data_IF_835918789656
#
_entry.id   IF_835918789656
#
_cell.length_a   1.000
_cell.length_b   1.000
_cell.length_c   1.000
_cell.angle_alpha   90.00
_cell.angle_beta   90.00
_cell.angle_gamma   90.00
#
_symmetry.space_group_name_H-M   'P 1'
#
loop_
_entity.id
_entity.type
_entity.pdbx_description
1 polymer ?
#
# COMPACT_ATOMS: atom_id res chain seq x y z
N UNK A 1 7.27 -8.62 36.78
CA UNK A 1 6.25 -8.09 37.41
C UNK A 1 4.56 -8.61 37.25
N UNK A 2 4.20 -9.23 38.35
CA UNK A 2 2.66 -10.19 38.47
C UNK A 2 1.80 -9.34 37.95
N UNK A 3 0.78 -9.86 37.07
CA UNK A 3 -0.72 -9.20 37.02
C UNK A 3 -1.58 -9.42 37.66
N UNK A 4 -2.35 -8.31 38.61
CA UNK A 4 -3.44 -9.00 39.91
C UNK A 4 -4.72 -8.78 38.70
N UNK A 5 -5.54 -9.62 38.38
CA UNK A 5 -6.67 -9.36 37.95
C UNK A 5 -7.61 -9.01 39.37
N UNK A 6 -8.30 -7.68 38.81
CA UNK A 6 -9.16 -7.37 39.60
C UNK A 6 -10.30 -7.68 39.60
N UNK A 7 -11.53 -8.38 40.46
CA UNK A 7 -12.29 -9.17 40.31
C UNK A 7 -13.74 -8.18 40.77
N UNK A 8 -14.87 -8.16 39.92
CA UNK A 8 -15.34 -6.90 39.51
C UNK A 8 -16.59 -7.69 40.10
N UNK A 9 -16.77 -7.68 41.71
CA UNK A 9 -18.01 -7.97 42.23
C UNK A 9 -18.13 -7.73 43.94
N UNK A 10 -18.00 -6.78 44.32
CA UNK A 10 -18.34 -6.21 45.73
C UNK A 10 -19.11 -5.13 45.72
N UNK A 11 -20.17 -4.86 46.08
CA UNK A 11 -20.99 -3.71 46.28
C UNK A 11 -20.77 -2.61 47.87
N UNK A 12 -19.87 -2.18 47.86
CA UNK A 12 -19.99 -1.33 49.39
C UNK A 12 -19.13 0.06 49.14
N UNK A 13 -19.78 1.06 48.42
CA UNK A 13 -19.59 2.41 48.89
C UNK A 13 -20.93 3.47 48.93
N UNK A 14 -21.54 3.94 49.80
CA UNK A 14 -22.14 5.14 49.80
C UNK A 14 -21.65 6.17 50.42
N UNK A 15 -22.29 7.04 49.97
CA UNK A 15 -21.87 8.51 50.93
C UNK A 15 -20.74 8.96 51.41
N UNK A 16 -20.05 10.16 50.41
CA UNK A 16 -19.78 11.17 51.20
C UNK A 16 -19.96 12.52 50.39
N UNK A 17 -20.57 13.10 50.96
CA UNK A 17 -21.05 14.73 50.63
C UNK A 17 -19.74 15.65 49.80
N UNK A 18 -20.69 16.30 49.02
CA UNK A 18 -19.94 17.73 48.89
C UNK A 18 -18.48 17.98 47.89
N UNK A 19 -18.48 18.16 46.70
CA UNK A 19 -18.38 19.29 45.72
C UNK A 19 -18.84 19.35 44.58
N UNK A 20 -19.30 20.42 44.34
CA UNK A 20 -20.38 21.32 43.55
C UNK A 20 -20.06 20.34 41.81
N UNK A 21 -20.70 19.99 40.79
CA UNK A 21 -20.07 19.63 39.68
C UNK A 21 -20.29 21.33 39.01
N UNK A 22 -19.18 21.33 38.68
CA UNK A 22 -18.62 22.25 37.54
C UNK A 22 -19.16 21.78 36.25
N UNK A 23 -20.04 22.47 35.86
CA UNK A 23 -20.38 21.54 34.22
C UNK A 23 -19.04 21.96 33.58
N UNK A 24 -18.37 20.51 33.32
CA UNK A 24 -17.79 20.29 32.23
C UNK A 24 -18.25 20.37 30.88
N UNK A 25 -18.29 21.22 30.12
CA UNK A 25 -19.03 21.82 28.76
C UNK A 25 -17.89 20.26 28.09
N UNK A 26 -18.08 19.24 27.46
CA UNK A 26 -17.47 18.55 26.29
C UNK A 26 -16.30 19.89 25.89
N UNK A 27 -15.49 19.51 26.42
CA UNK A 27 -14.05 20.40 25.12
C UNK A 27 -14.28 20.54 24.23
N UNK A 28 -14.75 21.15 23.21
CA UNK A 28 -14.69 21.66 21.56
C UNK A 28 -13.08 21.48 21.39
N UNK A 29 -12.49 21.81 22.38
CA UNK A 29 -10.47 21.74 21.77
C UNK A 29 -10.14 20.14 21.64
N UNK A 30 -10.73 18.82 21.54
CA UNK A 30 -10.13 17.58 21.98
C UNK A 30 -10.85 16.84 20.56
N UNK A 31 -10.07 16.19 20.09
CA UNK A 31 -10.64 15.48 19.22
C UNK A 31 -11.36 14.18 19.82
N UNK A 32 -12.69 13.65 19.31
CA UNK A 32 -13.14 12.61 19.31
C UNK A 32 -13.13 11.17 18.96
N UNK A 33 -12.62 11.08 17.61
CA UNK A 33 -11.65 9.65 17.70
C UNK A 33 -10.61 8.66 17.67
N UNK A 34 -10.48 9.14 19.12
CA UNK A 34 -9.60 8.35 20.22
C UNK A 34 -8.53 8.68 19.61
N UNK A 35 -7.82 9.62 18.79
CA UNK A 35 -6.52 9.94 18.63
C UNK A 35 -5.94 10.77 19.42
N UNK A 36 -4.39 10.51 20.21
CA UNK A 36 -3.54 10.60 20.90
C UNK A 36 -2.50 11.24 20.33
N UNK A 37 -2.04 12.68 21.78
CA UNK A 37 -0.73 13.17 21.09
C UNK A 37 0.52 12.14 20.96
N UNK A 38 1.76 12.49 20.93
CA UNK A 38 2.72 12.41 21.12
C UNK A 38 3.22 11.71 22.75
N UNK A 39 2.31 12.08 23.38
CA UNK A 39 2.86 11.84 25.17
C UNK A 39 1.55 10.75 25.45
N UNK A 40 0.80 10.42 24.50
CA UNK A 40 -0.42 9.59 24.76
C UNK A 40 -1.70 9.76 25.57
N UNK A 41 -1.88 11.46 25.81
CA UNK A 41 -3.05 11.89 25.93
C UNK A 41 -3.74 12.49 24.76
N UNK A 42 -5.19 12.83 24.75
CA UNK A 42 -6.01 12.52 24.06
C UNK A 42 -5.73 14.17 23.22
N UNK A 43 -5.30 14.12 22.22
CA UNK A 43 -5.09 14.68 21.08
C UNK A 43 -6.01 16.04 20.91
N UNK A 44 -5.51 17.87 20.94
CA UNK A 44 -5.74 18.58 21.11
C UNK A 44 -5.76 19.26 19.88
N UNK A 45 -7.09 19.33 19.47
CA UNK A 45 -7.30 19.98 17.83
C UNK A 45 -6.53 21.55 17.66
N UNK A 46 -6.48 22.31 18.41
CA UNK A 46 -5.35 23.42 18.33
C UNK A 46 -4.18 23.23 18.12
N UNK A 47 -4.01 22.15 18.82
CA UNK A 47 -2.29 21.83 18.37
C UNK A 47 -1.72 21.08 17.73
N UNK A 48 -2.31 20.17 17.53
CA UNK A 48 -2.19 18.55 16.70
C UNK A 48 -2.89 17.97 15.55
N UNK A 49 -2.09 17.88 14.24
CA UNK A 49 -3.24 17.49 13.13
C UNK A 49 -3.50 18.63 12.57
N UNK A 50 -4.51 18.13 11.45
CA UNK A 50 -4.88 18.82 10.41
C UNK A 50 -3.95 19.27 9.44
N UNK A 51 -4.02 20.08 8.95
CA UNK A 51 -3.21 21.08 8.01
C UNK A 51 -1.60 21.73 8.75
N UNK A 52 -1.32 21.21 9.76
CA UNK A 52 0.03 21.40 10.65
C UNK A 52 0.80 20.21 10.14
N UNK A 53 0.03 19.17 10.18
CA UNK A 53 0.90 17.95 9.91
C UNK A 53 0.68 17.34 8.29
N UNK A 54 -0.15 17.53 7.84
CA UNK A 54 -0.20 16.99 6.63
C UNK A 54 0.91 17.65 5.59
N UNK A 55 1.40 18.49 5.20
CA UNK A 55 2.05 19.04 4.55
C UNK A 55 3.87 18.07 4.56
N UNK A 56 4.05 17.75 6.04
CA UNK A 56 5.24 17.18 6.47
C UNK A 56 4.61 15.55 5.84
N UNK A 57 3.48 15.26 5.37
CA UNK A 57 2.81 13.60 5.11
C UNK A 57 2.87 14.13 3.65
N UNK A 58 2.40 14.27 3.05
CA UNK A 58 2.19 15.22 1.76
C UNK A 58 3.70 15.07 0.96
N UNK A 59 4.71 15.84 1.70
CA UNK A 59 6.14 16.17 1.09
C UNK A 59 6.99 14.78 1.20
N UNK A 60 6.96 14.27 2.67
CA UNK A 60 7.09 12.29 2.23
C UNK A 60 6.31 11.58 0.99
N UNK A 61 5.50 11.92 1.07
CA UNK A 61 4.81 10.82 -0.54
C UNK A 61 5.46 11.31 -1.77
N UNK A 62 5.55 12.54 -1.78
CA UNK A 62 6.03 12.87 -3.11
C UNK A 62 7.44 12.66 -3.37
N UNK A 63 8.13 12.80 -2.67
CA UNK A 63 9.61 12.16 -2.11
C UNK A 63 9.83 10.72 -2.78
N UNK A 64 8.88 10.30 -1.82
CA UNK A 64 9.20 8.97 -2.03
C UNK A 64 8.48 8.46 -3.48
N UNK A 65 7.64 8.74 -3.73
CA UNK A 65 6.99 8.53 -5.15
C UNK A 65 8.32 8.81 -6.27
N UNK A 66 8.55 10.17 -6.39
CA UNK A 66 9.70 10.51 -7.54
C UNK A 66 10.93 9.31 -7.72
N UNK A 67 11.31 9.36 -6.18
CA UNK A 67 12.76 8.26 -5.90
C UNK A 67 12.16 6.86 -6.66
N UNK A 68 10.80 6.34 -6.38
CA UNK A 68 10.56 4.99 -6.57
C UNK A 68 10.50 4.79 -7.92
N UNK A 69 9.74 6.20 -8.66
CA UNK A 69 9.52 6.28 -10.20
C UNK A 69 10.69 5.83 -11.07
N UNK A 70 11.58 7.12 -10.43
CA UNK A 70 13.40 7.13 -11.30
C UNK A 70 13.70 5.42 -11.12
N UNK A 71 13.94 5.12 -9.58
CA UNK A 71 14.44 3.56 -9.20
C UNK A 71 13.46 2.74 -10.67
N UNK A 72 12.34 2.62 -10.74
CA UNK A 72 11.72 1.64 -11.10
C UNK A 72 11.99 2.27 -12.97
N UNK A 73 12.22 2.87 -13.29
CA UNK A 73 12.17 2.96 -14.76
C UNK A 73 13.34 3.13 -15.58
N UNK A 74 14.48 3.46 -14.63
CA UNK A 74 15.98 3.26 -15.06
C UNK A 74 16.74 1.93 -14.43
N UNK A 75 15.84 1.18 -13.89
CA UNK A 75 16.34 -0.32 -13.12
C UNK A 75 16.97 -1.49 -14.06
N UNK A 76 16.03 -1.51 -15.14
CA UNK A 76 16.14 -2.62 -16.62
C UNK A 76 17.06 -1.81 -17.29
N UNK A 77 17.37 -0.47 -17.39
CA UNK A 77 18.57 0.10 -17.93
C UNK A 77 19.74 -0.14 -17.05
N UNK A 78 19.54 -0.16 -15.85
CA UNK A 78 20.48 -0.40 -15.16
C UNK A 78 21.68 -1.69 -15.19
N UNK A 79 20.77 -2.66 -14.99
CA UNK A 79 21.30 -4.11 -14.71
C UNK A 79 21.58 -4.42 -16.25
N UNK A 80 20.81 -3.92 -17.57
CA UNK A 80 21.65 -4.07 -18.58
C UNK A 80 22.75 -3.68 -19.22
N UNK A 81 23.23 -2.37 -18.97
CA UNK A 81 24.19 -1.08 -19.25
C UNK A 81 25.44 -1.57 -18.55
N UNK A 82 25.05 -1.58 -17.19
CA UNK A 82 25.98 -1.44 -15.95
C UNK A 82 26.35 -2.84 -15.50
N UNK A 83 25.23 -3.35 -15.07
CA UNK A 83 25.73 -5.14 -14.59
C UNK A 83 25.62 -5.67 -15.67
N UNK A 84 25.44 -5.77 -16.97
CA UNK A 84 25.65 -6.44 -18.44
C UNK A 84 24.88 -7.87 -18.13
N UNK A 85 23.48 -8.01 -17.13
CA UNK A 85 22.99 -8.96 -17.39
C UNK A 85 22.03 -8.88 -18.99
N UNK A 86 21.58 -9.77 -19.78
CA UNK A 86 20.96 -9.92 -20.51
C UNK A 86 19.65 -9.19 -20.08
N UNK A 87 19.20 -8.94 -21.50
CA UNK A 87 17.87 -8.11 -21.48
C UNK A 87 16.55 -8.90 -20.39
N UNK A 88 16.34 -10.46 -20.92
CA UNK A 88 15.60 -10.94 -20.34
C UNK A 88 15.36 -11.42 -18.87
N UNK A 89 16.61 -11.38 -18.44
CA UNK A 89 16.89 -11.83 -17.17
C UNK A 89 17.04 -10.17 -16.24
N UNK A 90 17.24 -9.28 -16.71
CA UNK A 90 17.00 -8.00 -16.49
C UNK A 90 15.42 -7.42 -16.26
N UNK A 91 14.56 -7.88 -17.16
CA UNK A 91 13.31 -7.14 -17.03
C UNK A 91 12.46 -8.26 -15.92
N UNK A 92 13.15 -9.84 -15.93
CA UNK A 92 12.44 -10.11 -14.83
C UNK A 92 13.03 -10.15 -13.50
N UNK A 93 14.38 -10.12 -13.08
CA UNK A 93 14.55 -9.86 -11.75
C UNK A 93 14.06 -7.75 -11.39
N UNK A 94 13.67 -7.74 -12.38
CA UNK A 94 12.93 -6.21 -12.30
C UNK A 94 11.67 -6.64 -11.83
N UNK A 95 10.30 -7.25 -12.71
CA UNK A 95 9.24 -7.74 -12.49
C UNK A 95 9.68 -8.45 -10.98
N UNK A 96 10.39 -9.49 -10.68
CA UNK A 96 10.57 -9.97 -9.51
C UNK A 96 10.56 -9.02 -8.15
N UNK A 97 11.30 -8.43 -8.60
CA UNK A 97 11.76 -7.09 -7.43
C UNK A 97 10.14 -6.15 -7.15
N UNK A 98 9.31 -5.59 -8.00
CA UNK A 98 8.15 -5.33 -7.98
C UNK A 98 7.64 -6.04 -7.23
N UNK A 99 7.36 -7.71 -7.60
CA UNK A 99 6.19 -8.40 -7.08
C UNK A 99 6.49 -8.53 -5.63
N UNK A 100 8.01 -8.60 -4.94
CA UNK A 100 8.27 -8.60 -3.74
C UNK A 100 7.85 -7.11 -2.96
N UNK A 101 8.15 -6.38 -3.36
CA UNK A 101 7.47 -5.39 -2.68
C UNK A 101 6.47 -5.32 -2.93
N UNK A 102 5.07 -5.57 -3.39
CA UNK A 102 3.91 -5.66 -3.14
C UNK A 102 3.51 -6.61 -2.20
N UNK A 103 4.22 -7.72 -2.29
CA UNK A 103 4.13 -8.39 -1.13
C UNK A 103 4.32 -7.95 0.09
N UNK A 104 5.96 -7.44 0.21
CA UNK A 104 5.94 -6.56 1.81
C UNK A 104 5.45 -5.51 1.82
N UNK A 105 4.77 -4.62 1.39
CA UNK A 105 3.50 -4.20 1.61
C UNK A 105 2.41 -4.74 2.58
N UNK A 106 1.82 -5.86 2.20
CA UNK A 106 1.12 -6.94 3.19
C UNK A 106 1.63 -6.84 4.74
N UNK A 107 3.02 -7.13 4.59
CA UNK A 107 3.88 -7.31 5.97
C UNK A 107 3.74 -5.99 6.74
N UNK A 108 4.05 -4.94 6.05
CA UNK A 108 4.02 -3.39 6.46
C UNK A 108 3.01 -3.09 7.16
N UNK A 109 1.76 -3.39 6.29
CA UNK A 109 1.13 -3.22 6.90
C UNK A 109 0.23 -3.65 8.33
N UNK A 110 0.66 -4.75 8.21
CA UNK A 110 0.30 -5.47 9.30
C UNK A 110 0.94 -5.67 10.53
N UNK A 111 2.63 -5.09 10.18
CA UNK A 111 3.35 -4.75 11.56
C UNK A 111 3.00 -3.34 12.09
N UNK A 112 2.09 -2.33 11.31
CA UNK A 112 1.76 -1.54 11.75
C UNK A 112 0.56 -1.10 12.33
N UNK A 113 -0.71 -1.96 12.16
CA UNK A 113 -1.79 -2.15 12.26
C UNK A 113 -1.88 -2.98 13.90
N UNK A 114 -0.43 -3.96 13.64
CA UNK A 114 -0.70 -5.12 15.05
C UNK A 114 0.77 -5.08 15.78
N UNK A 115 1.70 -3.96 16.00
CA UNK A 115 2.52 -4.29 16.63
C UNK A 115 3.24 -2.53 17.16
N UNK A 116 3.60 -1.92 15.99
CA UNK A 116 4.71 -0.74 15.56
C UNK A 116 3.51 0.51 15.82
N UNK A 117 2.30 0.45 15.06
CA UNK A 117 1.36 1.57 15.09
C UNK A 117 2.28 2.62 13.84
N UNK A 118 1.51 3.21 12.88
CA UNK A 118 1.33 3.60 11.50
C UNK A 118 2.80 4.40 11.70
N UNK A 119 3.11 5.80 12.45
CA UNK A 119 3.97 6.43 12.22
C UNK A 119 5.46 5.83 12.65
N UNK A 120 5.35 5.04 13.10
CA UNK A 120 7.17 4.02 13.59
C UNK A 120 7.21 3.72 12.92
N UNK A 121 6.20 2.58 12.09
CA UNK A 121 6.27 2.25 10.72
C UNK A 121 7.02 2.19 9.76
N UNK A 122 6.36 3.92 9.33
CA UNK A 122 6.55 4.88 8.22
C UNK A 122 7.99 5.40 8.30
N UNK A 123 8.43 5.57 9.57
CA UNK A 123 9.54 6.10 9.89
C UNK A 123 11.02 5.58 9.58
N UNK A 124 10.70 4.27 10.32
CA UNK A 124 11.58 3.07 10.19
C UNK A 124 11.91 2.56 8.76
N UNK A 125 10.48 2.28 8.08
CA UNK A 125 10.38 2.01 6.64
C UNK A 125 11.31 2.93 5.96
N UNK A 126 11.25 4.49 6.23
CA UNK A 126 11.45 5.16 4.91
C UNK A 126 13.22 5.41 5.57
N UNK A 127 13.83 5.20 6.56
CA UNK A 127 15.20 4.74 7.14
C UNK A 127 15.90 3.77 5.85
N UNK A 128 14.56 2.54 6.24
CA UNK A 128 15.48 1.41 5.61
C UNK A 128 15.41 1.54 3.95
N UNK A 129 14.34 2.58 3.52
CA UNK A 129 14.61 2.95 2.25
C UNK A 129 15.74 3.49 1.66
N UNK A 130 15.94 4.15 2.82
CA UNK A 130 16.76 5.31 2.99
C UNK A 130 18.39 4.95 2.65
N UNK A 131 18.51 3.80 3.51
CA UNK A 131 19.94 2.90 3.41
C UNK A 131 20.10 2.27 1.66
N UNK A 132 18.88 1.97 1.56
CA UNK A 132 18.52 1.02 0.19
C UNK A 132 19.07 1.89 -0.48
N UNK A 133 18.57 3.37 -1.47
CA UNK A 133 18.83 4.27 -2.00
C UNK A 133 20.54 4.66 -1.81
N UNK A 134 20.71 4.55 -0.66
CA UNK A 134 22.24 4.52 -0.58
C UNK A 134 23.31 3.58 -0.81
N UNK A 135 22.92 2.80 -0.98
CA UNK A 135 23.28 1.69 -1.28
C UNK A 135 23.50 1.94 -2.67
N UNK A 136 22.50 1.96 -3.45
CA UNK A 136 22.11 1.90 -4.85
C UNK A 136 23.03 3.11 -5.62
N UNK A 137 23.08 3.84 -5.06
CA UNK A 137 24.25 5.57 -4.86
C UNK A 137 25.33 4.85 -5.43
N UNK A 138 26.01 4.23 -4.08
CA UNK A 138 27.25 3.74 -3.81
C UNK A 138 27.45 2.84 -4.90
N UNK A 139 26.25 1.71 -5.22
CA UNK A 139 26.58 0.98 -6.20
C UNK A 139 26.73 1.57 -7.99
N UNK A 140 25.99 2.53 -7.76
CA UNK A 140 26.89 3.01 -9.04
C UNK A 140 27.64 4.24 -9.20
N UNK A 141 28.10 4.99 -7.88
CA UNK A 141 29.23 5.39 -8.01
C UNK A 141 30.65 4.59 -7.86
N UNK A 142 30.48 3.88 -6.81
CA UNK A 142 32.06 3.11 -7.15
C UNK A 142 32.03 1.77 -8.03
N UNK A 143 33.28 2.17 -9.57
CA UNK A 143 34.13 1.59 -10.15
C UNK A 143 33.81 -0.04 -10.18
N UNK A 144 34.95 -0.37 -8.60
CA UNK A 144 34.52 -1.56 -8.06
C UNK A 144 33.39 -2.32 -7.51
N UNK A 145 32.18 -1.82 -7.91
CA UNK A 145 31.21 -2.64 -7.50
C UNK A 145 30.24 -2.82 -8.97
N UNK A 146 31.06 -2.10 -9.73
CA UNK A 146 30.46 -2.46 -11.43
C UNK A 146 31.29 -4.07 -12.11
N UNK A 147 31.03 -4.52 -13.10
CA UNK A 147 32.16 -5.05 -13.64
C UNK A 147 32.66 -4.08 -15.06
N UNK A 148 34.32 -4.09 -14.76
CA UNK A 148 35.29 -3.57 -15.63
C UNK A 148 35.51 -3.90 -16.96
N UNK A 149 34.23 -3.19 -18.32
CA UNK A 149 35.01 -4.13 -19.35
C UNK A 149 36.27 -3.26 -19.51
N UNK A 150 37.33 -3.90 -20.28
CA UNK A 150 38.85 -3.83 -20.40
C UNK A 150 39.03 -3.61 -22.38
N UNK A 151 37.69 -4.11 -22.78
CA UNK A 151 37.94 -3.84 -24.26
C UNK A 151 36.16 -4.09 -24.71
N UNK A 152 35.63 -3.62 -25.52
CA UNK A 152 34.32 -3.07 -25.89
C UNK A 152 33.55 -4.43 -26.36
N UNK A 153 33.91 -5.67 -27.18
CA UNK A 153 33.78 -6.47 -27.77
C UNK A 153 33.50 -8.07 -26.29
N UNK A 154 34.26 -8.03 -25.18
CA UNK A 154 33.77 -8.99 -24.29
C UNK A 154 33.91 -8.48 -22.90
N UNK A 155 32.64 -8.16 -22.70
CA UNK A 155 32.38 -7.63 -21.38
C UNK A 155 31.94 -8.66 -20.13
N UNK A 156 32.85 -9.11 -19.25
CA UNK A 156 32.58 -10.23 -18.24
C UNK A 156 31.11 -9.44 -17.54
N UNK A 157 30.27 -10.66 -17.37
CA UNK A 157 28.77 -10.37 -16.38
C UNK A 157 29.58 -10.16 -15.24
N UNK A 158 28.48 -9.45 -14.11
CA UNK A 158 28.83 -8.92 -12.68
C UNK A 158 29.13 -10.00 -11.61
N UNK A 159 30.56 -10.10 -11.13
CA UNK A 159 30.66 -10.59 -10.27
C UNK A 159 30.02 -11.11 -9.28
N UNK A 160 29.74 -12.42 -8.59
CA UNK A 160 28.22 -12.76 -7.25
C UNK A 160 28.56 -11.78 -6.42
N UNK A 161 29.67 -11.13 -6.22
CA UNK A 161 29.50 -10.46 -5.00
C UNK A 161 29.22 -8.28 -5.27
N UNK A 162 29.47 -8.32 -6.79
CA UNK A 162 28.86 -6.96 -7.08
C UNK A 162 27.41 -7.34 -7.68
N UNK A 163 26.39 -8.21 -8.10
CA UNK A 163 25.24 -8.77 -7.55
C UNK A 163 24.76 -8.70 -6.76
N UNK A 164 25.33 -9.53 -5.80
CA UNK A 164 24.89 -9.27 -4.42
C UNK A 164 24.54 -8.37 -3.55
N UNK A 165 25.49 -7.13 -3.92
CA UNK A 165 25.69 -5.88 -3.23
C UNK A 165 24.51 -5.35 -3.41
N UNK A 166 23.77 -5.44 -5.05
CA UNK A 166 22.88 -4.42 -5.56
C UNK A 166 21.50 -5.45 -5.31
N UNK A 167 21.78 -7.03 -5.52
CA UNK A 167 19.96 -6.87 -4.84
C UNK A 167 19.82 -6.91 -3.48
N UNK A 168 20.90 -6.72 -2.13
CA UNK A 168 20.39 -6.29 -1.19
C UNK A 168 20.29 -4.86 -0.82
N UNK A 169 20.84 -4.09 -2.13
CA UNK A 169 20.30 -2.33 -2.17
C UNK A 169 18.67 -2.48 -2.27
N UNK A 170 17.97 -3.29 -3.38
CA UNK A 170 17.31 -3.35 -3.54
C UNK A 170 16.40 -4.09 -3.11
N UNK A 171 16.42 -5.33 -2.43
CA UNK A 171 15.81 -5.85 -1.10
C UNK A 171 15.31 -4.83 -0.16
N UNK A 172 16.56 -3.68 0.46
CA UNK A 172 16.18 -2.63 1.28
C UNK A 172 15.21 -1.90 0.91
N UNK A 173 15.32 -1.27 -0.40
CA UNK A 173 14.21 -0.45 -1.13
C UNK A 173 12.74 -1.06 -1.09
N UNK A 174 12.81 -2.10 -0.97
CA UNK A 174 11.55 -2.81 -1.42
C UNK A 174 10.93 -3.17 -0.30
N UNK A 175 11.76 -3.56 1.16
CA UNK A 175 11.36 -3.76 2.05
C UNK A 175 10.90 -1.82 3.22
N UNK A 176 11.53 -1.24 2.77
CA UNK A 176 11.28 -0.06 2.82
C UNK A 176 9.82 0.91 2.40
N UNK A 177 9.38 0.73 1.06
CA UNK A 177 8.53 0.92 0.15
C UNK A 177 7.85 0.25 0.76
N UNK A 178 7.38 -0.85 0.98
CA UNK A 178 7.03 -1.85 1.85
C UNK A 178 6.03 -1.44 3.23
N UNK A 179 6.72 -0.57 3.74
CA UNK A 179 6.09 -0.31 4.88
C UNK A 179 5.89 1.31 4.99
N UNK A 180 6.02 1.68 4.41
CA UNK A 180 5.56 3.04 3.62
C UNK A 180 4.79 3.30 3.03
N UNK A 181 4.70 2.41 1.38
CA UNK A 181 3.17 2.60 0.77
C UNK A 181 1.71 2.46 1.32
N UNK A 182 1.52 1.40 2.26
CA UNK A 182 0.38 1.51 3.14
C UNK A 182 0.15 2.33 3.94
N UNK A 183 1.17 2.53 4.96
CA UNK A 183 0.78 3.36 5.93
C UNK A 183 0.97 4.47 5.72
N UNK A 184 1.46 5.04 4.91
CA UNK A 184 1.23 7.36 4.83
C UNK A 184 0.13 7.33 4.88
N UNK A 185 -0.72 6.67 3.74
CA UNK A 185 -2.00 7.48 3.69
C UNK A 185 -2.84 7.73 4.95
N UNK A 186 -2.99 6.34 5.41
CA UNK A 186 -3.78 5.67 6.30
C UNK A 186 -3.13 6.95 8.35
N UNK A 187 -1.90 7.02 7.57
CA UNK A 187 -1.44 8.07 9.02
C UNK A 187 -1.78 9.32 8.45
N UNK A 188 -1.82 10.17 7.36
CA UNK A 188 -2.41 11.36 6.46
C UNK A 188 -4.15 11.51 7.16
N UNK A 189 -4.89 10.51 6.96
CA UNK A 189 -6.62 10.25 7.20
C UNK A 189 -5.91 10.20 8.63
N UNK A 190 -5.44 9.86 9.21
CA UNK A 190 -5.14 9.78 10.97
C UNK A 190 -5.75 11.20 11.49
N UNK A 191 -4.41 12.01 10.71
CA UNK A 191 -4.44 13.75 11.15
C UNK A 191 -5.99 14.57 11.34
N UNK A 192 -7.25 13.90 10.68
CA UNK A 192 -8.13 14.74 11.32
C UNK A 192 -9.06 13.88 11.73
N UNK A 193 -10.12 14.93 12.55
CA UNK A 193 -11.57 14.26 13.16
C UNK A 193 -12.71 13.68 12.45
N UNK A 194 -12.72 12.63 12.08
CA UNK A 194 -14.00 12.25 11.25
C UNK A 194 -15.34 12.52 11.93
N UNK A 195 -15.42 12.51 12.90
CA UNK A 195 -16.87 13.22 13.40
C UNK A 195 -17.16 14.84 13.74
N UNK A 196 -15.86 15.74 13.18
CA UNK A 196 -16.02 17.32 13.09
C UNK A 196 -16.28 17.60 11.30
N UNK A 197 -17.40 18.11 11.28
CA UNK A 197 -17.66 18.52 10.18
C UNK A 197 -16.84 18.60 9.16
N UNK A 198 -15.85 19.74 9.88
CA UNK A 198 -14.98 20.61 8.68
C UNK A 198 -13.64 20.15 9.03
N UNK A 199 -13.24 19.43 10.17
CA UNK A 199 -12.02 18.66 9.98
C UNK A 199 -12.01 17.54 8.76
N UNK A 200 -13.53 16.81 8.58
CA UNK A 200 -13.85 15.96 7.92
C UNK A 200 -13.62 16.27 5.88
N UNK A 201 -14.56 17.84 5.90
CA UNK A 201 -13.87 18.60 4.53
C UNK A 201 -12.64 18.75 4.00
N UNK A 202 -11.79 18.70 5.28
CA UNK A 202 -10.37 19.45 5.16
C UNK A 202 -9.85 17.56 4.82
N UNK A 203 -10.36 16.76 5.26
CA UNK A 203 -9.40 15.23 5.11
C UNK A 203 -9.65 15.08 3.44
N UNK A 204 -11.05 15.38 2.91
CA UNK A 204 -10.93 15.14 1.35
C UNK A 204 -9.99 16.32 1.01
N UNK A 205 -10.03 17.02 0.89
CA UNK A 205 -8.82 18.00 0.77
C UNK A 205 -7.53 17.64 0.80
N UNK A 206 -7.05 17.48 1.69
CA UNK A 206 -6.14 16.46 1.85
C UNK A 206 -5.88 15.07 0.74
N UNK A 207 -6.70 14.27 0.59
CA UNK A 207 -6.55 13.34 0.04
C UNK A 207 -6.48 13.65 -1.52
N UNK A 208 -7.43 14.63 -1.89
CA UNK A 208 -6.90 15.22 -3.58
C UNK A 208 -5.81 15.82 -3.51
N UNK A 209 -4.82 16.83 -2.51
CA UNK A 209 -3.50 17.27 -2.38
C UNK A 209 -2.60 15.99 -2.41
N UNK A 210 -2.55 15.20 -1.70
CA UNK A 210 -2.00 13.56 -1.74
C UNK A 210 -1.90 13.10 -3.23
N UNK A 211 -3.01 12.65 -3.71
CA UNK A 211 -3.16 12.26 -4.73
C UNK A 211 -2.13 13.21 -6.11
N UNK A 212 -2.67 14.41 -6.24
CA UNK A 212 -1.82 15.40 -6.83
C UNK A 212 -0.38 14.97 -6.45
N UNK A 213 0.02 14.99 -5.27
CA UNK A 213 1.82 15.24 -5.07
C UNK A 213 2.15 13.56 -5.86
N UNK A 214 0.98 12.77 -5.66
CA UNK A 214 1.59 11.53 -6.23
C UNK A 214 2.06 11.92 -7.72
N UNK A 215 1.28 12.02 -8.31
CA UNK A 215 1.08 12.22 -10.02
C UNK A 215 2.27 12.99 -10.26
N UNK A 216 2.80 14.38 -9.47
CA UNK A 216 3.85 15.16 -9.53
C UNK A 216 5.07 14.47 -9.69
N UNK A 217 5.26 13.81 -8.47
CA UNK A 217 6.01 12.94 -8.13
C UNK A 217 6.63 11.78 -9.37
N UNK A 218 5.67 10.90 -9.60
CA UNK A 218 5.51 10.08 -10.67
C UNK A 218 6.21 10.83 -11.86
N UNK A 219 5.46 11.85 -12.22
CA UNK A 219 6.05 12.77 -13.59
C UNK A 219 7.34 13.29 -13.56
N UNK A 220 7.95 13.73 -12.06
CA UNK A 220 9.40 14.20 -12.37
C UNK A 220 10.50 13.13 -12.36
N UNK A 221 9.75 11.96 -11.46
CA UNK A 221 10.89 10.80 -11.25
C UNK A 221 10.69 10.34 -12.76
N UNK A 222 9.29 10.35 -13.87
CA UNK A 222 9.60 9.51 -14.98
C UNK A 222 10.50 10.55 -16.12
N UNK A 223 10.22 12.07 -15.92
CA UNK A 223 10.82 12.63 -16.72
C UNK A 223 12.19 13.40 -16.43
N UNK A 224 11.84 14.04 -15.61
CA UNK A 224 13.38 15.26 -14.89
C UNK A 224 14.99 14.23 -14.87
N UNK A 225 13.96 12.86 -13.64
CA UNK A 225 14.71 12.14 -13.14
C UNK A 225 15.64 11.48 -13.75
N UNK A 226 15.07 10.69 -15.00
CA UNK A 226 15.66 9.80 -15.91
C UNK A 226 16.01 10.58 -17.37
N UNK A 227 15.89 11.65 -17.01
CA UNK A 227 16.61 12.77 -17.93
C UNK A 227 18.26 13.08 -17.21
N UNK A 228 18.15 13.84 -16.65
CA UNK A 228 19.23 13.46 -15.43
C UNK A 228 20.16 12.09 -15.89
N UNK A 229 19.72 10.80 -15.38
CA UNK A 229 20.37 9.62 -15.37
C UNK A 229 21.17 8.90 -16.82
N UNK A 230 20.28 9.95 -17.62
CA UNK A 230 20.95 9.69 -19.24
C UNK A 230 21.85 10.60 -19.77
N UNK A 231 21.60 11.60 -19.13
CA UNK A 231 23.51 12.46 -19.82
C UNK A 231 23.55 12.87 -18.59
N UNK A 232 23.49 12.75 -17.18
CA UNK A 232 24.90 12.67 -16.40
C UNK A 232 25.30 11.43 -15.70
N UNK A 233 24.55 10.44 -16.35
CA UNK A 233 24.69 8.88 -15.60
C UNK A 233 24.18 8.64 -14.55
N UNK A 234 24.06 7.35 -14.07
CA UNK A 234 23.44 6.51 -12.79
C UNK A 234 23.98 7.32 -11.33
N UNK A 235 24.87 7.85 -11.43
CA UNK A 235 25.63 8.20 -10.40
C UNK A 235 24.44 9.49 -9.50
N UNK A 236 23.99 10.23 -10.17
CA UNK A 236 23.77 11.46 -10.03
C UNK A 236 22.58 10.99 -10.45
N UNK A 237 21.79 10.08 -11.24
CA UNK A 237 20.36 9.76 -11.32
C UNK A 237 19.61 9.03 -9.78
N UNK A 238 20.81 7.72 -8.93
CA UNK A 238 20.08 7.30 -7.85
C UNK A 238 20.40 8.37 -6.74
N UNK A 239 21.85 8.96 -6.63
CA UNK A 239 22.28 10.24 -5.86
C UNK A 239 21.26 11.42 -5.35
N UNK A 240 20.54 12.22 -6.46
CA UNK A 240 19.14 12.94 -6.35
C UNK A 240 18.75 12.56 -5.56
N UNK A 241 17.62 11.74 -5.86
CA UNK A 241 16.64 10.93 -5.58
C UNK A 241 17.02 10.73 -3.60
N UNK A 242 18.05 10.27 -3.84
CA UNK A 242 18.53 9.80 -2.25
C UNK A 242 18.94 10.82 -1.18
N UNK A 243 19.29 11.99 -1.65
CA UNK A 243 19.18 13.23 -1.16
C UNK A 243 17.85 13.48 -0.99
N UNK A 244 17.13 14.10 -1.95
CA UNK A 244 15.58 14.07 -1.65
C UNK A 244 15.16 13.39 -0.71
N UNK A 245 15.06 11.92 -1.02
CA UNK A 245 14.50 10.78 0.31
C UNK A 245 15.01 11.30 1.37
N UNK A 246 16.38 11.47 1.79
CA UNK A 246 17.23 11.72 2.97
C UNK A 246 16.17 13.33 3.67
N UNK A 247 16.37 14.36 2.71
CA UNK A 247 15.46 15.47 3.32
C UNK A 247 14.04 15.44 3.52
N UNK A 248 13.30 14.42 3.18
CA UNK A 248 12.18 14.39 3.21
C UNK A 248 11.98 13.33 4.61
N UNK A 249 12.79 12.37 4.96
CA UNK A 249 12.80 12.07 6.26
C UNK A 249 12.95 12.49 7.50
N UNK A 250 13.95 13.63 7.25
CA UNK A 250 14.25 14.85 7.97
C UNK A 250 12.83 15.37 8.43
N UNK A 251 12.17 15.60 7.25
CA UNK A 251 11.29 16.45 7.33
C UNK A 251 9.78 16.18 8.40
N UNK A 252 9.97 14.18 7.61
CA UNK A 252 8.51 13.61 8.29
C UNK A 252 9.21 13.67 10.03
N UNK A 253 9.90 13.27 10.03
CA UNK A 253 10.60 13.64 11.72
C UNK A 253 10.42 15.00 12.17
N UNK A 254 10.45 15.86 11.71
CA UNK A 254 10.36 17.13 12.52
C UNK A 254 8.98 17.12 13.03
N UNK A 255 7.92 16.16 11.88
CA UNK A 255 6.78 16.93 12.30
C UNK A 255 6.39 16.09 13.29
N UNK A 256 6.54 15.15 14.52
CA UNK A 256 6.52 14.24 15.61
C UNK A 256 5.98 14.89 16.53
N UNK A 257 6.14 16.17 17.02
CA UNK A 257 5.14 16.93 18.08
C UNK A 257 3.99 17.38 17.44
N UNK A 258 3.44 17.71 16.03
CA UNK A 258 2.27 17.83 15.45
C UNK A 258 1.35 16.79 15.06
N UNK A 259 2.05 15.88 15.14
CA UNK A 259 1.04 14.64 14.24
C UNK A 259 0.04 13.85 15.99
N UNK A 260 -0.91 13.42 15.00
CA UNK A 260 -2.03 12.81 15.88
C UNK A 260 -1.73 11.20 15.68
N UNK A 261 -1.87 10.30 16.83
CA UNK A 261 -1.34 9.33 17.03
C UNK A 261 -2.46 8.20 17.12
N UNK A 262 -3.16 6.86 16.39
CA UNK A 262 -3.81 6.16 16.54
C UNK A 262 -2.89 4.84 17.38
N UNK A 263 -3.66 4.21 18.45
CA UNK A 263 -3.30 3.05 18.94
C UNK A 263 -3.37 2.05 18.09
N UNK A 264 -2.29 0.93 17.90
CA UNK A 264 -2.84 0.19 17.70
C UNK A 264 -4.29 -1.18 18.16
N UNK A 265 -4.57 -1.21 17.19
CA UNK A 265 -5.43 -2.31 17.57
C UNK A 265 -5.82 -4.16 17.38
N UNK A 266 -4.79 -4.27 17.04
CA UNK A 266 -3.77 -6.01 17.34
C UNK A 266 -4.25 -5.70 15.68
N UNK A 267 -4.12 -7.52 15.48
CA UNK A 267 -3.72 -8.11 13.81
C UNK A 267 -5.61 -8.52 13.55
N UNK A 268 -5.66 -8.13 12.42
CA UNK A 268 -7.17 -7.85 11.80
C UNK A 268 -6.94 -9.93 10.84
N UNK A 269 -5.71 -9.77 10.26
CA UNK A 269 -5.09 -11.19 10.00
C UNK A 269 -5.37 -12.57 11.29
N UNK A 270 -4.61 -12.09 12.32
CA UNK A 270 -4.88 -13.00 13.69
C UNK A 270 -6.20 -13.34 13.92
N UNK A 271 -7.84 -12.19 13.73
CA UNK A 271 -9.01 -12.82 13.62
C UNK A 271 -9.91 -13.27 12.66
N UNK A 272 -8.72 -13.06 11.40
CA UNK A 272 -9.58 -13.60 10.20
C UNK A 272 -9.44 -14.94 10.04
N UNK A 273 -7.94 -15.15 10.61
CA UNK A 273 -7.33 -16.76 10.62
C UNK A 273 -7.73 -17.84 11.88
N UNK A 274 -8.30 -16.73 13.41
CA UNK A 274 -9.02 -17.14 13.92
C UNK A 274 -10.48 -17.94 13.53
N UNK A 275 -11.02 -16.72 12.97
CA UNK A 275 -12.29 -17.01 12.50
C UNK A 275 -12.25 -18.28 11.22
N UNK A 276 -11.20 -18.79 10.65
CA UNK A 276 -10.89 -19.77 9.45
C UNK A 276 -10.92 -20.89 10.27
N UNK A 277 -10.01 -20.65 11.57
CA UNK A 277 -9.71 -22.03 12.12
C UNK A 277 -11.08 -22.34 13.10
N UNK A 278 -11.85 -21.62 13.40
CA UNK A 278 -12.53 -22.04 14.40
C UNK A 278 -13.91 -22.58 13.59
N UNK A 279 -14.21 -22.03 12.47
CA UNK A 279 -15.05 -22.70 11.44
C UNK A 279 -15.03 -23.70 11.17
N UNK A 280 -13.40 -24.03 10.30
CA UNK A 280 -13.08 -25.59 10.40
C UNK A 280 -12.77 -26.59 11.46
N UNK A 281 -12.71 -26.33 12.74
CA UNK A 281 -12.68 -27.00 13.63
C UNK A 281 -14.56 -27.40 13.79
N UNK A 282 -15.37 -26.07 13.92
CA UNK A 282 -16.66 -26.63 14.19
C UNK A 282 -16.95 -27.17 13.09
N UNK A 283 -16.62 -27.10 12.08
CA UNK A 283 -17.15 -27.68 10.80
C UNK A 283 -16.61 -29.30 10.90
N UNK A 284 -15.35 -29.77 11.14
CA UNK A 284 -15.19 -31.15 11.43
C UNK A 284 -15.57 -32.14 12.72
N UNK A 285 -16.26 -30.67 13.61
CA UNK A 285 -16.77 -31.16 15.04
C UNK A 285 -18.33 -31.72 14.63
N UNK A 286 -18.68 -31.18 13.36
CA UNK A 286 -20.09 -31.63 13.27
C UNK A 286 -21.19 -30.45 14.14
N UNK A 287 -20.82 -29.29 14.46
CA UNK A 287 -21.56 -28.29 14.35
C UNK A 287 -22.62 -28.07 13.69
N UNK A 288 -23.94 -28.02 13.84
CA UNK A 288 -25.13 -28.12 13.54
C UNK A 288 -25.75 -26.40 14.09
N UNK A 289 -25.52 -25.50 13.17
CA UNK A 289 -26.00 -24.20 13.18
C UNK A 289 -28.00 -24.19 13.29
N UNK A 290 -28.04 -24.36 14.53
CA UNK A 290 -29.67 -24.28 14.53
C UNK A 290 -30.01 -22.68 14.60
N UNK A 291 -30.95 -22.38 14.11
CA UNK A 291 -31.74 -20.90 13.59
C UNK A 291 -32.01 -19.98 15.04
N UNK A 292 -31.60 -20.76 16.31
CA UNK A 292 -32.49 -20.07 17.36
C UNK A 292 -30.86 -19.95 18.48
N UNK A 293 -29.16 -20.26 17.99
CA UNK A 293 -28.38 -19.78 18.79
C UNK A 293 -28.08 -18.69 18.65
N UNK A 294 -28.45 -17.78 19.63
CA UNK A 294 -27.75 -16.69 19.81
C UNK A 294 -26.37 -16.53 19.70
N UNK A 295 -26.17 -15.58 18.71
CA UNK A 295 -24.96 -15.33 18.60
C UNK A 295 -24.18 -14.72 19.70
N UNK A 296 -22.69 -14.72 19.56
CA UNK A 296 -21.99 -14.18 21.73
C UNK A 296 -22.34 -12.90 20.75
N UNK A 297 -22.82 -11.84 21.03
CA UNK A 297 -23.57 -10.57 20.96
C UNK A 297 -23.24 -9.84 22.45
N UNK A 298 -22.18 -9.11 22.64
CA UNK A 298 -22.10 -8.52 23.62
C UNK A 298 -23.01 -7.59 24.16
N UNK A 299 -24.17 -7.76 25.00
CA UNK A 299 -25.47 -7.19 25.69
C UNK A 299 -24.53 -5.86 26.57
N UNK A 300 -23.70 -4.75 25.72
CA UNK A 300 -23.76 -3.84 26.04
C UNK A 300 -23.98 -2.43 25.51
N UNK A 301 -23.98 -1.23 25.74
CA UNK A 301 -24.03 -0.21 24.77
C UNK A 301 -22.59 0.32 24.37
N UNK A 302 -21.88 -0.26 25.43
CA UNK A 302 -20.35 -0.17 25.38
C UNK A 302 -19.71 -1.22 24.62
N UNK A 303 -18.49 -0.77 23.33
CA UNK A 303 -18.04 -2.20 22.77
C UNK A 303 -17.19 -1.81 24.07
N UNK A 304 -16.51 -3.67 24.45
CA UNK A 304 -15.45 -4.27 25.33
C UNK A 304 -13.93 -3.37 25.41
N UNK A 305 -14.09 -1.89 24.14
CA UNK A 305 -12.93 -1.16 23.79
C UNK A 305 -12.84 -0.01 24.63
N UNK A 306 -12.77 0.69 25.46
CA UNK A 306 -12.33 1.98 26.18
C UNK A 306 -12.35 2.66 24.07
N UNK A 307 -13.49 3.64 23.87
CA UNK A 307 -13.31 5.03 22.61
C UNK A 307 -13.35 4.33 21.05
N UNK A 308 -13.91 2.98 21.03
CA UNK A 308 -13.92 2.58 19.58
C UNK A 308 -15.46 3.00 19.19
N UNK A 309 -16.15 2.94 18.47
CA UNK A 309 -17.09 3.50 17.82
C UNK A 309 -17.87 2.16 17.89
N UNK A 310 -19.48 1.81 18.26
CA UNK A 310 -20.19 0.88 17.71
C UNK A 310 -20.99 0.84 16.67
N UNK A 311 -20.33 0.34 15.68
CA UNK A 311 -21.79 -0.19 14.24
C UNK A 311 -22.44 -0.24 14.91
N UNK A 312 -23.99 0.30 14.43
CA UNK A 312 -25.14 0.26 14.69
C UNK A 312 -25.77 -1.51 14.12
N UNK A 313 -26.39 -2.16 14.99
CA UNK A 313 -26.51 -2.81 14.12
C UNK A 313 -28.02 -2.75 13.47
N UNK A 314 -27.35 -2.68 12.03
CA UNK A 314 -28.50 -3.01 11.02
C UNK A 314 -28.96 -4.24 10.68
N UNK A 315 -30.24 -4.70 10.45
CA UNK A 315 -31.30 -6.12 10.49
C UNK A 315 -30.63 -6.32 8.78
N UNK A 316 -29.32 -5.99 8.12
CA UNK A 316 -29.12 -6.52 6.91
C UNK A 316 -28.56 -7.61 6.50
N UNK A 317 -28.45 -8.33 7.15
CA UNK A 317 -27.64 -9.44 6.57
C UNK A 317 -29.03 -10.84 7.08
N UNK A 318 -29.96 -11.16 6.13
CA UNK A 318 -30.53 -12.17 6.01
C UNK A 318 -29.78 -13.19 4.73
N UNK A 319 -29.56 -12.27 3.68
CA UNK A 319 -28.42 -13.78 2.78
C UNK A 319 -27.45 -12.28 2.36
N UNK A 320 -27.62 -11.03 3.04
CA UNK A 320 -27.75 -9.34 2.45
C UNK A 320 -28.13 -9.28 1.42
N UNK A 321 -29.70 -8.40 1.65
CA UNK A 321 -30.50 -8.89 0.60
C UNK A 321 -31.25 -7.62 -0.19
N UNK A 322 -30.59 -6.00 -0.06
CA UNK A 322 -31.35 -5.32 -0.50
C UNK A 322 -30.72 -3.98 -0.68
N UNK A 323 -29.08 -4.35 -2.03
CA UNK A 323 -27.90 -3.60 -2.15
C UNK A 323 -28.52 -2.89 -3.47
N UNK A 324 -29.56 -2.07 -3.79
CA UNK A 324 -29.86 -1.44 -4.91
C UNK A 324 -29.81 -2.11 -6.48
N UNK A 325 -30.80 -2.21 -6.92
CA UNK A 325 -30.68 -2.16 -7.88
C UNK A 325 -32.23 -1.64 -8.59
N UNK A 326 -31.73 -0.58 -9.15
CA UNK A 326 -32.96 0.04 -10.09
C UNK A 326 -31.79 0.50 -11.59
N UNK A 327 -32.28 0.25 -12.74
CA UNK A 327 -31.98 0.61 -14.42
C UNK A 327 -33.04 0.92 -14.62
N UNK A 328 -33.76 2.25 -15.45
CA UNK A 328 -33.34 2.18 -16.60
C UNK A 328 -33.77 3.22 -17.88
N UNK A 329 -33.83 3.79 -18.98
CA UNK A 329 -33.00 3.55 -19.54
C UNK A 329 -33.32 5.37 -20.28
N UNK A 330 -32.30 6.06 -20.88
CA UNK A 330 -32.56 6.20 -22.65
C UNK A 330 -31.07 6.60 -23.10
N UNK A 331 -31.07 6.05 -24.55
CA UNK A 331 -30.25 5.91 -25.50
C UNK A 331 -29.68 7.41 -26.23
N UNK A 332 -28.25 6.96 -26.61
CA UNK A 332 -28.27 7.73 -28.01
C UNK A 332 -26.57 8.32 -27.90
N UNK A 333 -25.37 8.59 -28.84
CA UNK A 333 -25.85 7.87 -29.94
C UNK A 333 -23.95 7.96 -30.48
N UNK A 334 -23.27 7.12 -30.89
CA UNK A 334 -22.06 6.75 -31.62
C UNK A 334 -21.61 8.10 -32.09
N UNK A 335 -20.38 8.66 -31.99
CA UNK A 335 -18.77 8.71 -32.79
C UNK A 335 -18.10 9.47 -32.15
N UNK A 336 -16.95 9.31 -32.47
CA UNK A 336 -15.39 9.89 -33.06
C UNK A 336 -14.15 9.72 -31.34
N UNK A 337 -12.94 9.85 -31.49
CA UNK A 337 -12.06 9.18 -31.64
C UNK A 337 -10.96 9.44 -30.48
N UNK A 338 -11.13 9.17 -29.44
CA UNK A 338 -10.18 9.32 -27.92
C UNK A 338 -9.60 7.99 -27.67
N UNK A 339 -9.19 7.03 -28.36
CA UNK A 339 -8.66 5.81 -27.67
C UNK A 339 -7.56 5.79 -27.33
N UNK A 340 -6.87 6.88 -26.79
CA UNK A 340 -5.69 6.90 -25.93
C UNK A 340 -5.51 7.63 -24.47
N UNK A 341 -6.87 8.33 -24.02
CA UNK A 341 -6.98 8.66 -22.90
C UNK A 341 -7.69 7.96 -21.74
N UNK A 342 -8.38 6.75 -21.81
CA UNK A 342 -8.85 6.00 -21.58
C UNK A 342 -8.08 4.90 -20.33
N UNK A 343 -6.78 4.54 -21.10
CA UNK A 343 -6.31 3.30 -20.12
C UNK A 343 -5.40 3.94 -18.94
N UNK A 344 -5.25 5.22 -18.95
CA UNK A 344 -5.04 5.63 -17.65
C UNK A 344 -5.55 6.41 -16.77
N UNK A 345 -6.99 6.50 -17.86
CA UNK A 345 -8.00 7.19 -16.98
C UNK A 345 -8.81 5.69 -15.63
N UNK A 346 -8.90 4.47 -16.47
CA UNK A 346 -9.22 3.12 -15.89
C UNK A 346 -8.75 3.36 -14.56
N UNK A 347 -7.31 3.19 -14.46
CA UNK A 347 -6.34 2.99 -12.98
C UNK A 347 -7.11 4.42 -12.23
N UNK A 348 -6.91 5.44 -13.13
CA UNK A 348 -7.10 6.94 -11.95
C UNK A 348 -8.64 6.44 -11.43
N UNK A 349 -9.41 6.37 -11.66
CA UNK A 349 -11.04 5.81 -11.39
C UNK A 349 -10.78 4.94 -10.48
N UNK A 350 -10.62 3.62 -10.71
CA UNK A 350 -10.88 2.32 -9.50
C UNK A 350 -9.90 2.31 -8.56
N UNK A 351 -8.66 3.40 -9.21
CA UNK A 351 -7.53 3.34 -7.44
C UNK A 351 -8.29 4.33 -6.65
N UNK A 352 -9.07 5.08 -6.58
CA UNK A 352 -9.73 5.73 -5.59
C UNK A 352 -10.71 5.89 -5.52
N UNK A 353 -11.62 5.44 -6.36
CA UNK A 353 -12.56 5.03 -6.10
C UNK A 353 -12.99 3.67 -4.93
N UNK A 354 -12.26 2.66 -5.02
CA UNK A 354 -11.70 1.67 -4.45
C UNK A 354 -11.36 1.80 -3.06
N UNK A 355 -10.18 2.76 -3.09
CA UNK A 355 -9.80 3.22 -1.85
C UNK A 355 -10.46 3.92 -0.88
N UNK A 356 -11.38 4.68 -1.51
CA UNK A 356 -12.17 5.57 -0.86
C UNK A 356 -13.38 4.63 -0.85
N UNK A 357 -13.98 3.75 -1.03
CA UNK A 357 -14.45 3.21 -0.39
C UNK A 357 -14.13 1.75 0.67
N UNK A 358 -13.12 1.52 0.40
CA UNK A 358 -12.39 0.45 1.19
C UNK A 358 -12.65 0.84 2.62
N UNK A 359 -11.48 2.59 2.56
CA UNK A 359 -11.28 3.36 3.66
C UNK A 359 -12.55 3.64 4.75
N UNK A 360 -13.94 3.96 3.91
CA UNK A 360 -15.11 4.15 4.56
C UNK A 360 -15.94 3.12 5.05
N UNK A 361 -15.61 2.02 4.65
CA UNK A 361 -16.13 0.07 4.97
C UNK A 361 -15.12 -0.03 5.89
N UNK A 362 -13.82 -0.34 6.18
CA UNK A 362 -12.96 -0.78 6.80
C UNK A 362 -13.26 -0.50 8.80
N UNK A 363 -13.07 -0.91 9.50
CA UNK A 363 -12.81 -0.74 11.03
C UNK A 363 -11.78 0.07 10.77
N UNK A 364 -11.39 1.04 12.08
CA UNK A 364 -10.33 1.80 12.05
C UNK A 364 -9.16 0.87 12.33
N UNK A 365 -9.16 -0.15 12.70
CA UNK A 365 -7.78 -1.30 12.50
C UNK A 365 -7.48 -2.06 11.61
N UNK A 366 -8.34 -1.68 10.38
CA UNK A 366 -8.02 -2.46 9.09
C UNK A 366 -7.41 -1.60 7.62
N UNK A 367 -7.14 -0.17 8.27
CA UNK A 367 -7.83 0.61 6.75
C UNK A 367 -5.93 0.49 5.92
N UNK A 368 -4.79 -0.03 7.10
CA UNK A 368 -3.45 -0.47 6.10
C UNK A 368 -3.29 -1.15 5.34
N UNK A 369 -4.51 -2.63 6.07
CA UNK A 369 -4.34 -3.70 5.38
C UNK A 369 -5.01 -4.02 4.45
N UNK A 370 -6.25 -3.25 4.28
CA UNK A 370 -7.36 -3.17 2.73
C UNK A 370 -6.31 -2.78 1.90
N UNK A 371 -5.95 -1.26 1.88
CA UNK A 371 -5.07 -0.88 0.61
C UNK A 371 -3.98 -1.60 0.86
N UNK A 372 -3.32 -2.69 1.48
CA UNK A 372 -2.11 -3.47 1.08
C UNK A 372 -2.52 -4.21 0.33
N UNK A 373 -3.81 -5.11 0.61
CA UNK A 373 -4.38 -6.26 -0.11
C UNK A 373 -4.50 -5.88 -1.40
N UNK A 374 -5.46 -4.44 -1.84
CA UNK A 374 -5.20 -3.79 -3.22
C UNK A 374 -4.19 -4.58 -3.89
N UNK A 375 -3.24 -3.40 -2.93
CA UNK A 375 -1.79 -3.53 -3.97
C UNK A 375 -1.17 -4.79 -4.19
N UNK A 376 -1.44 -5.83 -3.39
CA UNK A 376 -0.79 -7.02 -4.04
C UNK A 376 -1.24 -7.67 -4.96
N UNK A 377 -2.32 -7.08 -5.70
CA UNK A 377 -2.82 -7.56 -6.89
C UNK A 377 -1.90 -7.25 -7.81
N UNK A 378 -0.96 -6.05 -7.76
CA UNK A 378 0.23 -5.82 -8.53
C UNK A 378 1.35 -6.45 -8.71
N UNK A 379 1.65 -7.37 -7.28
CA UNK A 379 2.83 -7.96 -7.29
C UNK A 379 2.41 -9.56 -7.93
N UNK A 380 1.61 -9.79 -7.51
CA UNK A 380 0.85 -11.12 -8.27
C UNK A 380 0.82 -11.11 -9.42
N UNK A 381 0.51 -10.14 -10.09
CA UNK A 381 0.92 -9.53 -12.24
C UNK A 381 2.48 -9.92 -12.62
N UNK A 382 2.94 -8.98 -11.63
CA UNK A 382 4.30 -9.16 -11.98
C UNK A 382 5.27 -10.62 -11.84
N UNK A 383 4.72 -11.13 -10.56
CA UNK A 383 5.54 -12.61 -10.81
C UNK A 383 5.24 -13.40 -11.59
N UNK A 384 3.41 -13.50 -12.64
CA UNK A 384 2.84 -13.72 -13.43
C UNK A 384 3.85 -13.54 -14.75
N UNK A 385 3.78 -12.49 -14.37
CA UNK A 385 4.93 -11.94 -15.83
C UNK A 385 6.07 -12.62 -16.23
N UNK A 386 7.09 -12.70 -14.64
CA UNK A 386 8.36 -13.36 -14.53
C UNK A 386 8.19 -15.03 -14.91
N UNK A 387 7.30 -15.48 -14.54
CA UNK A 387 7.14 -17.08 -14.56
C UNK A 387 6.59 -17.02 -16.74
N UNK A 388 5.92 -16.13 -17.12
CA UNK A 388 5.51 -16.13 -18.39
C UNK A 388 7.14 -16.36 -19.26
N UNK A 389 7.64 -15.72 -18.68
CA UNK A 389 9.26 -14.86 -19.12
C UNK A 389 10.20 -16.21 -19.25
N UNK A 390 10.24 -17.08 -18.50
CA UNK A 390 10.69 -18.39 -17.91
C UNK A 390 10.32 -19.28 -18.78
N UNK A 391 8.99 -19.53 -18.84
CA UNK A 391 8.31 -20.57 -19.56
C UNK A 391 8.44 -20.22 -21.15
N UNK A 392 8.45 -18.75 -21.81
CA UNK A 392 9.08 -18.60 -22.93
C UNK A 392 10.13 -19.03 -23.56
N UNK A 393 11.15 -18.95 -22.68
CA UNK A 393 12.76 -19.12 -22.41
C UNK A 393 12.71 -20.33 -22.38
N UNK A 394 12.33 -21.36 -21.79
CA UNK A 394 12.10 -22.93 -21.65
C UNK A 394 11.59 -23.41 -22.95
N UNK A 395 10.79 -22.78 -23.54
CA UNK A 395 10.05 -23.32 -24.47
C UNK A 395 10.58 -23.28 -25.84
N UNK A 396 11.34 -22.13 -26.17
CA UNK A 396 11.98 -21.25 -27.16
C UNK A 396 13.35 -21.23 -27.22
N UNK A 397 13.89 -21.54 -25.96
CA UNK A 397 15.43 -21.75 -25.91
C UNK A 397 15.94 -19.73 -25.73
N UNK A 398 17.28 -19.88 -25.26
CA UNK A 398 18.30 -18.71 -24.65
C UNK A 398 18.79 -18.23 -25.70
N UNK A 399 19.30 -17.02 -25.80
CA UNK A 399 20.06 -16.14 -26.78
C UNK A 399 19.70 -16.30 -28.36
N UNK A 400 20.50 -16.72 -28.97
CA UNK A 400 19.75 -16.53 -30.40
C UNK A 400 19.73 -17.23 -30.94
N UNK A 401 18.63 -18.48 -30.16
CA UNK A 401 17.85 -19.63 -30.81
C UNK A 401 16.46 -18.65 -29.78
N UNK A 402 16.21 -18.32 -28.55
CA UNK A 402 14.89 -17.40 -28.24
C UNK A 402 14.13 -16.87 -28.87
N UNK A 403 13.15 -16.45 -28.62
CA UNK A 403 12.49 -15.26 -29.09
C UNK A 403 12.50 -14.08 -27.86
N UNK A 404 12.95 -14.22 -26.90
CA UNK A 404 13.30 -13.19 -25.80
C UNK A 404 14.95 -13.02 -26.07
N UNK A 405 15.67 -11.84 -27.34
CA UNK A 405 16.95 -11.55 -27.02
C UNK A 405 17.36 -10.06 -26.31
N UNK A 406 18.47 -10.21 -26.18
CA UNK A 406 19.28 -8.70 -26.13
C UNK A 406 19.48 -7.60 -27.42
N UNK A 407 19.15 -8.24 -28.36
CA UNK A 407 18.52 -7.38 -29.60
C UNK A 407 17.29 -7.11 -29.93
N UNK A 408 16.36 -6.26 -29.81
CA UNK A 408 15.02 -5.80 -29.97
C UNK A 408 14.91 -6.38 -31.56
N UNK A 409 15.73 -6.19 -32.12
CA UNK A 409 15.53 -5.94 -33.74
C UNK A 409 15.40 -7.54 -34.01
N UNK A 410 16.25 -8.50 -33.90
CA UNK A 410 16.27 -9.88 -34.27
C UNK A 410 15.32 -10.64 -32.84
N UNK A 411 14.48 -10.20 -31.78
CA UNK A 411 13.10 -10.72 -31.01
C UNK A 411 12.09 -10.67 -31.44
N UNK A 412 11.57 -11.71 -30.88
CA UNK A 412 9.80 -12.42 -31.74
C UNK A 412 9.58 -11.61 -30.46
N UNK A 413 8.83 -10.12 -30.53
CA UNK A 413 8.33 -9.73 -29.25
C UNK A 413 7.00 -9.54 -29.51
N UNK A 414 6.35 -9.73 -30.83
CA UNK A 414 5.10 -9.72 -31.25
C UNK A 414 4.29 -11.03 -30.74
N UNK A 415 5.25 -12.37 -30.63
CA UNK A 415 4.62 -13.66 -29.84
C UNK A 415 4.16 -13.37 -28.87
N UNK A 416 5.46 -12.78 -27.85
CA UNK A 416 5.19 -12.41 -26.43
C UNK A 416 4.25 -11.80 -26.21
N UNK A 417 4.13 -10.84 -26.70
CA UNK A 417 2.36 -9.62 -26.46
C UNK A 417 1.33 -10.43 -27.31
N UNK A 418 1.41 -11.05 -28.05
CA UNK A 418 0.37 -12.14 -28.41
C UNK A 418 -0.10 -12.71 -27.54
N UNK A 419 0.87 -13.79 -26.66
CA UNK A 419 0.47 -14.29 -25.49
C UNK A 419 -0.27 -13.79 -24.19
N UNK A 420 0.67 -12.54 -24.24
CA UNK A 420 -0.13 -11.71 -23.33
C UNK A 420 -1.86 -10.86 -23.63
N UNK A 421 -1.69 -10.77 -25.22
CA UNK A 421 -3.21 -10.68 -25.33
C UNK A 421 -4.05 -11.89 -25.72
N UNK A 422 -3.73 -12.80 -25.75
CA UNK A 422 -4.41 -14.02 -25.19
C UNK A 422 -4.74 -14.28 -24.36
N UNK A 423 -3.75 -14.35 -22.91
CA UNK A 423 -3.94 -14.11 -21.22
C UNK A 423 -5.07 -13.41 -21.01
N UNK A 424 -4.81 -12.33 -21.59
CA UNK A 424 -6.04 -11.06 -21.24
C UNK A 424 -7.14 -10.88 -21.37
N UNK A 425 -7.35 -11.81 -22.88
CA UNK A 425 -8.85 -11.94 -23.34
C UNK A 425 -9.39 -13.13 -22.80
N UNK A 426 -8.84 -13.60 -22.19
CA UNK A 426 -9.27 -15.18 -21.83
C UNK A 426 -9.79 -14.66 -20.04
N UNK A 427 -8.55 -13.85 -19.43
CA UNK A 427 -9.27 -13.12 -18.71
C UNK A 427 -10.18 -12.27 -18.63
N UNK A 428 -10.69 -11.62 -19.83
CA UNK A 428 -11.79 -11.01 -19.80
C UNK A 428 -12.97 -11.36 -20.39
N UNK A 429 -12.84 -12.91 -21.05
CA UNK A 429 -13.95 -14.20 -21.22
C UNK A 429 -14.69 -14.56 -19.91
N UNK A 430 -13.13 -15.07 -18.82
CA UNK A 430 -13.38 -15.08 -17.67
C UNK A 430 -14.34 -14.20 -16.95
N UNK A 431 -14.31 -13.28 -16.66
CA UNK A 431 -14.59 -12.18 -15.80
C UNK A 431 -16.21 -11.62 -16.54
N UNK A 432 -16.56 -11.36 -18.06
CA UNK A 432 -17.42 -11.85 -18.39
C UNK A 432 -18.44 -12.99 -18.06
N UNK A 433 -17.70 -13.88 -17.70
CA UNK A 433 -18.76 -14.98 -17.53
C UNK A 433 -18.79 -14.94 -15.66
N UNK A 434 -17.87 -15.07 -15.20
CA UNK A 434 -18.11 -14.65 -13.58
C UNK A 434 -19.08 -13.54 -13.65
N UNK A 435 -19.29 -12.33 -14.08
CA UNK A 435 -20.36 -11.55 -14.02
C UNK A 435 -21.46 -11.72 -14.98
N UNK A 436 -21.37 -12.31 -15.76
CA UNK A 436 -22.92 -12.94 -16.14
C UNK A 436 -23.51 -13.96 -15.01
N UNK A 437 -22.70 -14.82 -14.57
CA UNK A 437 -23.36 -15.61 -13.70
C UNK A 437 -23.19 -15.21 -12.36
N UNK A 438 -22.26 -13.97 -12.21
CA UNK A 438 -23.29 -13.20 -11.17
C UNK A 438 -23.84 -12.25 -11.15
N UNK A 439 -25.38 -13.45 -10.61
CA UNK A 439 -26.51 -12.47 -10.30
C UNK A 439 -26.67 -11.59 -9.79
N UNK A 440 -26.75 -10.11 -10.03
CA UNK A 440 -27.15 -9.33 -9.24
C UNK A 440 -28.33 -9.08 -8.54
N UNK A 441 -28.77 -8.64 -7.37
CA UNK A 441 -29.28 -8.87 -6.43
C UNK A 441 -30.49 -8.77 -6.46
N UNK A 442 -31.13 -8.19 -7.86
CA UNK A 442 -32.28 -8.52 -8.12
C UNK A 442 -33.11 -9.65 -9.06
N UNK A 443 -32.00 -10.43 -9.38
CA UNK A 443 -33.18 -11.59 -10.04
C UNK A 443 -33.26 -13.02 -9.86
N UNK A 444 -33.70 -13.15 -8.09
CA UNK A 444 -33.82 -14.58 -7.46
C UNK A 444 -35.36 -14.23 -6.92
#
# INVERSE_FOLDING_TARGET
MKYQLVNITDPEFKSDSTSSPSSSTPSMDLVTNGSVDFRGRVAKKRKTGGWKASPFIIANEAAERLSAFTVSASLVLYLTNEMKESLPDAATHVSDWVGATYLLMLLGAFLADAYLGRYLTVILSSAVYLVGMLQLTVSASVNSLRPTCPEKSNCPSATPGQSAFLYSALALVALGTGGVKPNVPAFGADQHDENDEIELSYKYTFFNLFFLSIKVGALLGLTVMVYIEQEKGYAWGFGLPTGIMFASVVILAAGFPRYRYKKPMGSVFTRFVQVIVVSVRNHYKGVQVSPEVKLYEVATEESAILGARKLSHTPQYRFLDKAAVVEDPEVTDINDPWKYFILGGAESFTYVGQLEFFYDEATDGMKSVCGALFLSEIGIGSWVNSALVKIVEQATGTGDNGWLRDDLNESKLDYYYLILAAISAVNLLLYIWVARRYKGRNQR
#
